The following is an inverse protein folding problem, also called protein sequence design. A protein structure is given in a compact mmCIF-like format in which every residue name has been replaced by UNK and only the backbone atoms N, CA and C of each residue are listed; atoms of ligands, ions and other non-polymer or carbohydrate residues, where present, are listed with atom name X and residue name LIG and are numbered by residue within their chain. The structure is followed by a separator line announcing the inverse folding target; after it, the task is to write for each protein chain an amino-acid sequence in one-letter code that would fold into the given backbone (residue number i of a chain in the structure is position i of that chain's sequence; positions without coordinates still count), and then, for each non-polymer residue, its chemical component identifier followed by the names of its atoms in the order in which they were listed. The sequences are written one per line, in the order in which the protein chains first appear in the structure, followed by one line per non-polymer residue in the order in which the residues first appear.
data_IF_356594855278
#
_entry.id   IF_356594855278
#
_cell.length_a   1.000
_cell.length_b   1.000
_cell.length_c   1.000
_cell.angle_alpha   90.00
_cell.angle_beta   90.00
_cell.angle_gamma   90.00
#
_symmetry.space_group_name_H-M   'P 1'
#
loop_
_entity.id
_entity.type
_entity.pdbx_description
1 polymer ?
#
# COMPACT_ATOMS: atom_id res chain seq x y z
N UNK A 1 -8.63 11.01 -6.42
CA UNK A 1 -8.03 9.95 -6.05
C UNK A 1 -8.09 9.16 -4.23
N UNK A 2 -8.42 8.52 -4.30
CA UNK A 2 -9.01 8.20 -3.49
C UNK A 2 -7.79 7.11 -1.91
N UNK A 3 -8.37 7.13 -0.56
CA UNK A 3 -7.16 6.62 0.14
C UNK A 3 -6.85 5.30 -0.28
N UNK A 4 -7.38 4.70 -0.98
CA UNK A 4 -7.36 2.83 -1.15
C UNK A 4 -6.19 3.22 -2.66
N UNK A 5 -6.14 3.96 -3.65
CA UNK A 5 -5.74 3.94 -4.49
C UNK A 5 -4.27 4.55 -4.55
N UNK A 6 -4.25 6.03 -3.12
CA UNK A 6 -3.38 6.59 -2.45
C UNK A 6 -2.37 5.39 -1.81
N UNK A 7 -2.56 4.48 -1.33
CA UNK A 7 -2.31 3.20 0.06
C UNK A 7 -1.70 2.53 -1.48
N UNK A 8 -2.14 1.91 -2.40
CA UNK A 8 -1.45 1.28 -3.36
C UNK A 8 -0.26 1.80 -4.26
N UNK A 9 -0.13 3.56 -4.45
CA UNK A 9 1.00 3.89 -4.65
C UNK A 9 2.10 4.01 -4.40
N UNK A 10 1.60 4.20 -3.13
CA UNK A 10 2.83 4.41 -1.71
C UNK A 10 3.35 3.15 -1.64
N UNK A 11 2.78 1.61 -1.46
CA UNK A 11 3.04 0.94 -1.31
C UNK A 11 4.28 0.06 -2.49
N UNK A 12 3.98 0.22 -3.70
CA UNK A 12 4.80 0.07 -5.06
C UNK A 12 5.97 0.82 -5.05
N UNK A 13 5.83 2.20 -4.69
CA UNK A 13 7.23 2.50 -4.38
C UNK A 13 8.21 1.90 -3.12
N UNK A 14 7.52 1.76 -2.38
CA UNK A 14 8.29 1.06 -1.37
C UNK A 14 8.76 -0.37 -1.79
N UNK A 15 8.06 -1.42 -1.90
CA UNK A 15 8.12 -2.11 -2.57
C UNK A 15 9.86 -2.34 -3.42
N UNK A 16 9.39 -1.69 -4.37
CA UNK A 16 10.51 -1.29 -5.76
C UNK A 16 11.93 -1.16 -5.19
N UNK A 17 11.62 0.18 -4.33
CA UNK A 17 12.60 0.60 -3.02
C UNK A 17 13.28 -0.38 -2.45
N UNK A 18 12.99 -0.98 -1.54
CA UNK A 18 12.65 -1.46 -0.36
C UNK A 18 12.66 -3.12 -0.14
N UNK A 19 11.43 -3.40 -0.85
CA UNK A 19 11.21 -5.17 -1.14
C UNK A 19 9.82 -4.79 0.16
N UNK A 20 9.06 -6.08 0.07
CA UNK A 20 7.89 -5.87 0.80
C UNK A 20 8.32 -5.63 2.62
N UNK A 21 8.95 -6.21 2.94
CA UNK A 21 9.44 -6.11 4.28
C UNK A 21 10.08 -4.71 4.31
N UNK A 22 10.21 -4.26 3.42
CA UNK A 22 10.92 -2.45 3.90
C UNK A 22 9.65 -1.26 4.43
N UNK A 23 8.74 -2.00 4.65
CA UNK A 23 8.04 -0.49 5.56
C UNK A 23 7.21 -1.36 6.74
N UNK A 24 6.09 -0.12 7.10
CA UNK A 24 5.14 -0.77 7.65
C UNK A 24 3.81 0.54 7.71
N UNK A 25 2.77 -0.07 8.07
CA UNK A 25 1.21 0.98 8.34
C UNK A 25 2.16 2.05 8.75
N UNK A 26 2.77 2.70 9.54
CA UNK A 26 3.37 3.89 10.21
C UNK A 26 3.79 4.61 9.40
N UNK A 27 4.51 4.08 8.50
CA UNK A 27 5.55 4.81 7.33
C UNK A 27 4.54 5.13 6.34
N UNK A 28 3.16 4.15 5.75
CA UNK A 28 2.42 4.67 5.09
C UNK A 28 1.14 5.70 5.52
N UNK A 29 1.35 5.55 7.30
CA UNK A 29 0.23 6.78 7.50
C UNK A 29 1.09 7.83 7.58
N UNK A 30 2.33 7.53 7.95
CA UNK A 30 3.17 9.05 7.66
C UNK A 30 3.10 9.84 6.55
N UNK A 31 3.91 8.84 5.56
CA UNK A 31 3.97 9.44 4.23
C UNK A 31 2.69 9.80 3.47
N UNK A 32 1.67 9.21 3.32
CA UNK A 32 0.41 9.89 3.15
C UNK A 32 -0.35 10.71 3.94
N UNK A 33 0.18 11.29 5.04
CA UNK A 33 -0.67 12.26 5.98
C UNK A 33 -2.09 11.38 6.89
N UNK A 34 -2.09 10.94 6.77
CA UNK A 34 -3.23 9.63 7.30
C UNK A 34 -3.43 9.14 8.47
N UNK A 35 -4.48 8.58 9.12
CA UNK A 35 -4.28 7.79 10.20
C UNK A 35 -4.50 6.27 9.95
N UNK A 36 -3.45 5.64 10.93
CA UNK A 36 -3.25 4.15 10.78
C UNK A 36 -4.70 3.62 10.70
N UNK A 37 -5.77 3.67 11.29
CA UNK A 37 -7.30 3.23 11.22
C UNK A 37 -7.45 3.29 10.20
N UNK A 38 -7.40 4.40 9.18
CA UNK A 38 -7.96 4.53 7.42
C UNK A 38 -7.48 3.34 7.26
N UNK A 39 -6.56 3.26 7.40
CA UNK A 39 -5.52 2.20 6.43
C UNK A 39 -5.75 0.92 6.75
N UNK A 40 -6.40 0.29 7.89
CA UNK A 40 -6.98 -0.84 8.54
C UNK A 40 -8.28 -1.19 8.03
N UNK A 41 -8.89 -0.08 7.78
CA UNK A 41 -10.26 0.05 7.03
C UNK A 41 -10.17 -0.53 5.30
N UNK A 42 -9.09 -0.41 4.37
CA UNK A 42 -9.04 -1.19 3.76
C UNK A 42 -8.65 -2.47 3.56
N UNK A 43 -7.56 -2.53 4.18
CA UNK A 43 -6.39 -3.68 4.89
C UNK A 43 -6.30 -3.92 5.82
N UNK A 44 -7.17 -5.11 6.41
CA UNK A 44 -6.85 -5.83 7.41
C UNK A 44 -5.57 -6.26 8.07
N UNK A 45 -4.60 -6.87 7.08
CA UNK A 45 -3.47 -7.34 7.12
C UNK A 45 -2.02 -6.66 6.28
N UNK A 46 -1.03 -6.35 6.71
CA UNK A 46 -0.17 -6.36 5.52
C UNK A 46 0.01 -6.92 4.11
N UNK A 47 -0.30 -8.19 4.10
CA UNK A 47 -0.38 -9.27 3.17
C UNK A 47 -1.61 -9.07 2.22
N UNK A 48 -2.67 -8.54 2.98
CA UNK A 48 -3.96 -8.03 1.78
C UNK A 48 -3.63 -6.88 0.99
N UNK A 49 -2.61 -6.21 1.71
CA UNK A 49 -2.28 -4.81 0.90
C UNK A 49 -1.73 -5.57 -0.50
N UNK A 50 -0.35 -6.19 0.06
CA UNK A 50 0.62 -6.66 -0.64
C UNK A 50 0.08 -7.64 -1.86
N UNK A 51 -0.79 -8.56 -1.93
CA UNK A 51 -1.73 -8.88 -2.79
C UNK A 51 -2.63 -8.41 -2.89
N UNK A 52 -3.20 -7.48 -2.92
CA UNK A 52 -3.76 -6.10 -3.83
C UNK A 52 -3.00 -5.29 -4.25
N UNK A 53 -2.24 -4.96 -4.38
CA UNK A 53 -1.30 -4.49 -5.28
C UNK A 53 -0.48 -5.25 -6.54
N UNK A 54 0.12 -6.32 -6.03
CA UNK A 54 0.70 -7.20 -6.63
C UNK A 54 -0.44 -8.09 -7.93
N UNK A 55 -1.70 -8.06 -7.64
CA UNK A 55 -2.89 -8.30 -8.21
C UNK A 55 -2.76 -7.75 -9.13
N UNK A 56 -3.28 -6.13 -9.20
CA UNK A 56 -3.48 -4.96 -9.67
C UNK A 56 -1.90 -4.99 -10.82
N UNK A 57 -1.07 -5.28 -10.39
CA UNK A 57 0.25 -5.38 -11.43
C UNK A 57 0.65 -6.22 -12.06
N UNK A 58 -0.19 -7.72 -11.54
CA UNK A 58 -0.01 -8.53 -12.79
C UNK A 58 -1.28 -8.44 -14.17
N UNK A 59 -2.17 -7.86 -13.74
CA UNK A 59 -3.37 -7.47 -14.35
C UNK A 59 -3.20 -6.28 -15.57
N UNK A 60 -1.51 -5.56 -15.44
CA UNK A 60 -1.60 -4.27 -16.04
C UNK A 60 -2.53 -3.04 -15.73
N UNK A 61 -3.20 -3.07 -14.69
CA UNK A 61 -3.71 -2.34 -13.81
C UNK A 61 -2.86 -1.26 -13.48
N UNK A 62 -1.56 -1.49 -13.31
CA UNK A 62 -0.58 -0.59 -12.68
C UNK A 62 0.37 -0.36 -13.75
N UNK A 63 1.55 0.23 -13.55
CA UNK A 63 2.47 0.52 -14.22
C UNK A 63 3.72 0.66 -13.47
#
# INVERSE_FOLDING_TARGET
MSTYERLLERVDTFIQENGFEGFSYADLATGLGIRKASIYHHFPTKNDLGLAERTLYSLGLRK
#
